data_IF_314453693792
#
_entry.id   IF_314453693792
#
_cell.length_a   1.000
_cell.length_b   1.000
_cell.length_c   1.000
_cell.angle_alpha   90.00
_cell.angle_beta   90.00
_cell.angle_gamma   90.00
#
_symmetry.space_group_name_H-M   'P 1'
#
loop_
_entity.id
_entity.type
_entity.pdbx_description
1 polymer ?
#
# COMPACT_ATOMS: atom_id res chain seq x y z
N UNK A 1 2.57 -5.00 -0.21
CA UNK A 1 3.03 -6.27 0.00
C UNK A 1 2.12 -7.46 0.01
N UNK A 2 1.16 -8.13 0.27
CA UNK A 2 0.33 -9.10 0.65
C UNK A 2 -0.25 -9.17 -1.00
N UNK A 3 -0.62 -8.20 -1.76
CA UNK A 3 -1.59 -8.90 -2.92
C UNK A 3 0.08 -9.11 -3.36
N UNK A 4 1.21 -8.73 -3.41
CA UNK A 4 2.01 -9.01 -4.47
C UNK A 4 3.09 -10.04 -4.05
N UNK A 5 2.90 -10.30 -2.62
CA UNK A 5 3.39 -11.51 -2.10
C UNK A 5 2.36 -12.85 -2.76
N UNK A 6 1.02 -12.53 -2.75
CA UNK A 6 0.10 -13.70 -3.67
C UNK A 6 0.64 -13.83 -4.87
N UNK A 7 0.70 -12.42 -5.73
CA UNK A 7 1.16 -12.97 -7.18
C UNK A 7 2.51 -13.42 -7.75
N UNK A 8 3.58 -13.31 -6.45
CA UNK A 8 4.54 -13.60 -6.63
C UNK A 8 4.78 -15.24 -6.06
N UNK A 9 3.66 -15.82 -5.57
CA UNK A 9 3.79 -16.93 -5.27
C UNK A 9 2.96 -17.72 -6.53
N UNK A 10 1.78 -17.23 -6.88
CA UNK A 10 1.19 -17.81 -7.99
C UNK A 10 1.62 -17.57 -9.38
N UNK A 11 2.59 -16.52 -9.76
CA UNK A 11 2.88 -16.87 -10.64
C UNK A 11 3.66 -17.72 -11.40
N UNK A 12 3.87 -19.00 -10.63
CA UNK A 12 4.14 -20.53 -11.00
C UNK A 12 3.17 -21.06 -11.91
N UNK A 13 1.73 -20.42 -12.17
CA UNK A 13 0.53 -20.73 -13.19
C UNK A 13 0.68 -19.59 -14.49
N UNK A 14 1.15 -20.34 -15.22
CA UNK A 14 0.91 -19.85 -16.91
C UNK A 14 0.49 -18.23 -17.18
N UNK A 15 2.00 -17.66 -17.80
CA UNK A 15 2.57 -16.43 -17.66
C UNK A 15 1.57 -15.73 -19.26
N UNK A 16 0.17 -15.91 -19.16
CA UNK A 16 -0.54 -15.04 -20.26
C UNK A 16 -1.46 -14.44 -20.11
N UNK A 17 -1.64 -13.96 -18.03
CA UNK A 17 -2.38 -12.59 -18.07
C UNK A 17 -2.16 -11.98 -16.78
N UNK A 18 -0.42 -11.88 -16.35
CA UNK A 18 -0.08 -11.40 -15.82
C UNK A 18 -0.73 -9.97 -15.43
N UNK A 19 -0.94 -9.00 -16.36
CA UNK A 19 -1.15 -7.46 -16.50
C UNK A 19 -2.64 -7.64 -15.56
N UNK A 20 -3.77 -8.37 -16.06
CA UNK A 20 -5.06 -8.86 -15.57
C UNK A 20 -4.76 -8.95 -14.03
N UNK A 21 -4.02 -10.12 -13.66
CA UNK A 21 -3.88 -10.24 -12.33
C UNK A 21 -3.68 -9.15 -11.34
N UNK A 22 -2.79 -8.53 -12.24
CA UNK A 22 -2.09 -7.11 -11.31
C UNK A 22 -2.81 -6.13 -10.95
N UNK A 23 -4.06 -5.92 -12.28
CA UNK A 23 -5.00 -5.34 -11.81
C UNK A 23 -6.01 -4.96 -11.21
N UNK A 24 -6.28 -6.88 -10.86
CA UNK A 24 -7.12 -6.47 -10.02
C UNK A 24 -6.46 -6.80 -8.48
N UNK A 25 -5.10 -7.44 -8.17
CA UNK A 25 -4.44 -6.94 -6.98
C UNK A 25 -4.52 -5.79 -6.48
N UNK A 26 -4.57 -4.37 -7.74
CA UNK A 26 -4.34 -3.54 -7.33
C UNK A 26 -5.73 -2.95 -6.97
N UNK A 27 -6.97 -3.88 -7.32
CA UNK A 27 -8.37 -2.96 -7.07
C UNK A 27 -8.65 -3.48 -5.44
N UNK A 28 -8.19 -4.98 -5.85
CA UNK A 28 -8.36 -5.58 -3.69
C UNK A 28 -7.62 -4.93 -3.02
N UNK A 29 -6.47 -4.21 -3.09
CA UNK A 29 -5.57 -3.19 -2.39
C UNK A 29 -6.38 -2.43 -2.06
N UNK A 30 -6.95 -1.42 -3.28
CA UNK A 30 -7.56 -0.28 -2.49
C UNK A 30 -8.77 -0.36 -1.91
N UNK A 31 -9.62 -1.59 -2.04
CA UNK A 31 -11.07 -1.62 -1.31
C UNK A 31 -10.50 -2.03 0.03
N UNK A 32 -9.20 -3.11 0.29
CA UNK A 32 -9.28 -3.62 1.32
C UNK A 32 -9.01 -2.01 2.80
N UNK A 33 -7.73 -1.76 1.71
CA UNK A 33 -7.46 -0.63 2.56
C UNK A 33 -8.48 0.83 3.03
N UNK A 34 -9.46 1.28 1.92
CA UNK A 34 -9.98 2.36 2.18
C UNK A 34 -11.46 1.65 2.91
N UNK A 35 -11.78 -0.03 2.86
CA UNK A 35 -13.18 -0.22 3.66
C UNK A 35 -12.25 -0.23 5.33
N UNK A 36 -10.97 -0.81 5.36
CA UNK A 36 -9.98 -0.36 6.84
C UNK A 36 -9.80 1.15 7.11
N UNK A 37 -8.89 1.90 6.06
CA UNK A 37 -9.22 3.42 6.60
C UNK A 37 -10.56 3.83 7.33
N UNK A 38 -11.74 3.53 6.22
CA UNK A 38 -13.21 4.08 7.29
C UNK A 38 -13.28 3.72 8.53
N UNK A 39 -13.50 2.30 8.57
CA UNK A 39 -13.57 1.73 9.67
C UNK A 39 -12.96 2.05 11.24
N UNK A 40 -11.48 2.68 10.57
CA UNK A 40 -11.22 2.70 11.78
C UNK A 40 -11.27 4.07 11.89
N UNK A 41 -11.01 5.34 10.89
CA UNK A 41 -12.04 6.73 11.18
C UNK A 41 -12.69 7.16 11.76
N UNK A 42 -14.24 5.75 11.63
CA UNK A 42 -15.44 6.36 12.14
C UNK A 42 -15.38 5.62 13.44
N UNK A 43 -14.38 4.62 14.07
CA UNK A 43 -14.30 4.35 15.01
C UNK A 43 -13.84 5.37 16.06
N UNK A 44 -12.54 6.20 15.52
CA UNK A 44 -12.01 6.88 16.13
C UNK A 44 -12.23 8.80 16.28
N UNK A 45 -13.20 8.92 15.49
CA UNK A 45 -13.75 10.04 15.08
C UNK A 45 -13.59 10.99 16.52
N UNK A 46 -13.88 10.69 17.26
CA UNK A 46 -13.74 12.02 19.13
C UNK A 46 -12.51 11.49 19.48
N UNK A 47 -11.78 10.92 19.05
CA UNK A 47 -10.53 11.14 19.71
C UNK A 47 -9.76 12.12 19.37
N UNK A 48 -9.26 13.10 20.23
CA UNK A 48 -7.93 14.37 19.85
C UNK A 48 -6.70 14.20 18.91
N UNK A 49 -6.39 12.87 18.54
CA UNK A 49 -5.32 12.75 18.32
C UNK A 49 -5.62 12.58 16.82
N UNK A 50 -6.56 12.59 15.77
CA UNK A 50 -6.85 12.53 14.17
C UNK A 50 -7.85 14.18 14.06
N UNK A 51 -6.90 14.33 13.00
CA UNK A 51 -7.22 15.64 12.07
C UNK A 51 -8.75 15.90 11.85
N UNK A 52 -9.09 16.83 12.70
CA UNK A 52 -11.12 16.81 11.98
C UNK A 52 -11.00 17.67 10.72
N UNK A 53 -9.63 18.51 10.23
CA UNK A 53 -9.94 18.69 9.01
C UNK A 53 -9.11 17.50 7.61
N UNK A 54 -9.58 17.72 7.18
CA UNK A 54 -9.48 16.05 5.63
C UNK A 54 -8.42 16.39 5.29
N UNK A 55 -8.00 17.76 5.11
CA UNK A 55 -6.87 17.99 4.03
C UNK A 55 -5.13 18.00 5.09
N UNK A 56 -5.43 18.38 6.09
CA UNK A 56 -4.14 17.84 7.66
C UNK A 56 -4.63 16.50 7.70
N UNK A 57 -5.18 15.22 7.64
CA UNK A 57 -5.42 14.33 7.95
C UNK A 57 -5.23 13.53 6.83
N UNK A 58 -5.52 13.63 5.13
CA UNK A 58 -4.59 13.05 4.30
C UNK A 58 -2.86 13.68 4.00
N UNK A 59 -2.59 14.64 4.35
CA UNK A 59 -1.50 14.94 4.37
C UNK A 59 -0.84 14.33 5.85
N UNK A 60 -1.14 13.85 6.67
CA UNK A 60 -0.82 13.25 7.68
C UNK A 60 -0.09 11.57 7.16
N UNK A 61 -1.66 11.40 6.67
CA UNK A 61 -1.43 9.85 6.41
C UNK A 61 -0.65 9.82 4.91
N UNK A 62 -0.54 10.89 4.25
CA UNK A 62 0.54 10.69 2.79
C UNK A 62 2.25 10.39 3.33
N UNK A 63 2.36 11.42 4.16
CA UNK A 63 3.23 11.28 4.53
C UNK A 63 3.81 10.29 5.35
N UNK A 64 3.07 9.82 6.20
CA UNK A 64 3.44 8.72 6.94
C UNK A 64 3.70 7.33 6.24
N UNK A 65 2.85 7.60 5.30
CA UNK A 65 2.76 6.38 3.92
C UNK A 65 3.99 6.53 3.22
N UNK A 66 4.58 7.59 2.82
CA UNK A 66 5.87 7.82 1.88
C UNK A 66 7.06 7.29 2.97
N UNK A 67 7.47 7.92 4.55
CA UNK A 67 8.22 7.56 4.85
C UNK A 67 8.41 6.13 5.12
N UNK A 68 7.24 5.31 5.51
CA UNK A 68 7.24 3.78 5.65
C UNK A 68 7.71 3.11 4.37
N UNK A 69 7.29 3.91 3.14
CA UNK A 69 7.43 3.23 1.50
C UNK A 69 9.48 3.20 1.15
N UNK A 70 9.42 4.39 1.89
CA UNK A 70 11.10 4.82 1.92
C UNK A 70 11.99 4.28 2.99
N UNK A 71 11.25 3.63 4.00
CA UNK A 71 12.03 2.65 4.96
C UNK A 71 12.23 1.70 4.19
N UNK A 72 11.08 0.92 3.84
CA UNK A 72 10.72 -0.59 3.14
C UNK A 72 11.75 -0.27 2.32
N UNK A 73 12.05 0.38 1.30
CA UNK A 73 12.59 0.43 -0.45
C UNK A 73 14.47 0.44 0.38
N UNK A 74 15.08 1.15 1.43
CA UNK A 74 16.33 0.64 2.20
C UNK A 74 16.27 -0.17 2.46
N UNK A 75 15.02 -1.25 3.08
CA UNK A 75 15.24 -2.33 3.79
C UNK A 75 15.07 -3.31 2.73
N UNK A 76 14.56 -3.22 1.83
CA UNK A 76 14.06 -4.43 0.63
C UNK A 76 15.67 -4.59 -0.30
N UNK A 77 16.39 -3.55 -0.22
CA UNK A 77 17.72 -3.04 -1.20
C UNK A 77 18.73 -4.18 -0.44
N UNK A 78 18.92 -4.28 1.03
CA UNK A 78 19.42 -4.66 1.45
C UNK A 78 19.50 -6.63 2.08
N UNK A 79 18.36 -6.64 1.98
CA UNK A 79 17.96 -7.97 2.29
C UNK A 79 17.06 -8.81 1.40
N UNK A 80 16.31 -8.01 0.39
CA UNK A 80 15.56 -8.74 -0.94
C UNK A 80 15.11 -8.02 -1.86
N UNK A 81 16.72 -7.56 -2.71
CA UNK A 81 16.43 -6.73 -4.01
C UNK A 81 15.49 -7.25 -5.10
N UNK A 82 14.89 -8.50 -4.98
CA UNK A 82 13.87 -8.71 -5.82
C UNK A 82 12.31 -7.99 -5.20
N UNK A 83 12.50 -7.55 -4.64
CA UNK A 83 10.77 -7.31 -3.53
C UNK A 83 10.90 -5.76 -4.22
N UNK A 84 11.95 -5.14 -4.75
CA UNK A 84 12.10 -3.31 -4.48
C UNK A 84 11.10 -2.55 -5.37
N UNK A 85 10.52 -3.30 -6.33
CA UNK A 85 9.25 -3.19 -6.86
C UNK A 85 8.03 -2.26 -6.50
N UNK A 86 8.05 -2.82 -4.94
CA UNK A 86 6.63 -3.27 -4.41
C UNK A 86 6.73 -1.31 -3.37
N UNK A 87 7.80 -1.53 -2.91
CA UNK A 87 8.33 0.27 -2.46
C UNK A 87 8.33 1.16 -3.49
N UNK A 88 8.81 1.03 -4.12
CA UNK A 88 8.71 1.90 -5.72
C UNK A 88 7.68 2.15 -6.30
N UNK A 89 6.42 1.17 -6.29
CA UNK A 89 5.23 1.65 -7.14
C UNK A 89 4.69 2.06 -5.77
N UNK A 90 4.73 1.85 -4.42
CA UNK A 90 4.27 2.60 -2.88
C UNK A 90 4.48 3.92 -3.37
N UNK A 91 5.83 4.72 -3.47
CA UNK A 91 5.95 5.68 -3.79
C UNK A 91 5.67 6.61 -4.48
N UNK A 92 5.58 5.84 -5.91
CA UNK A 92 4.96 6.20 -7.23
C UNK A 92 3.73 7.01 -6.93
N UNK A 93 2.89 5.91 -6.27
CA UNK A 93 1.34 6.18 -6.16
C UNK A 93 0.89 7.43 -5.12
N UNK A 94 1.94 7.91 -4.22
CA UNK A 94 2.09 9.22 -3.74
C UNK A 94 2.29 10.45 -3.64
N UNK A 95 3.22 10.36 -5.34
CA UNK A 95 3.53 11.12 -5.70
C UNK A 95 2.57 11.84 -7.03
#
# INVERSE_FOLDING_TARGET
YAAYTALNKNITVKTENISEVEQWAVLWYKYVSGSFLRAYLDTVKDIPFVPKDKEELKIMLDAFMLEKAIYELGYELNTRPEWLIIPIKGIKGLL
#
